data_IF_481164618918
#
_entry.id   IF_481164618918
#
_cell.length_a   1.000
_cell.length_b   1.000
_cell.length_c   1.000
_cell.angle_alpha   90.00
_cell.angle_beta   90.00
_cell.angle_gamma   90.00
#
_symmetry.space_group_name_H-M   'P 1'
#
loop_
_entity.id
_entity.type
_entity.pdbx_description
1 polymer ?
#
# COMPACT_ATOMS: atom_id res chain seq x y z
N UNK A 1 -21.63 2.93 -1.50
CA UNK A 1 -20.78 3.56 -2.11
C UNK A 1 -19.71 3.48 -1.03
N UNK A 2 -18.35 3.82 -2.15
CA UNK A 2 -17.04 3.27 -1.82
C UNK A 2 -16.29 4.13 -0.98
N UNK A 3 -15.64 3.49 -0.08
CA UNK A 3 -14.72 4.02 1.02
C UNK A 3 -13.23 3.94 0.59
N UNK A 4 -12.79 4.16 -0.69
CA UNK A 4 -11.87 3.72 -1.20
C UNK A 4 -11.18 4.91 -1.02
N UNK A 5 -9.73 4.50 -0.68
CA UNK A 5 -8.87 6.15 -0.48
C UNK A 5 -7.98 5.57 -1.65
N UNK A 6 -6.87 6.64 -2.38
CA UNK A 6 -5.47 6.37 -2.88
C UNK A 6 -4.44 6.42 -1.76
N UNK A 7 -4.32 5.27 -1.69
CA UNK A 7 -2.77 4.85 -1.53
C UNK A 7 -1.75 4.03 -1.81
N UNK A 8 -0.15 5.10 -1.25
CA UNK A 8 1.01 4.85 -1.75
C UNK A 8 1.96 3.87 -0.70
N UNK A 9 2.18 2.65 -1.62
CA UNK A 9 2.24 1.61 -0.86
C UNK A 9 4.06 1.12 -1.08
N UNK A 10 4.84 1.25 -0.74
CA UNK A 10 6.23 1.34 -0.47
C UNK A 10 6.82 -0.23 0.23
N UNK A 11 7.16 -0.94 -0.22
CA UNK A 11 8.10 -2.00 -0.54
C UNK A 11 9.90 -1.98 -0.25
N UNK A 12 10.47 -1.95 0.95
CA UNK A 12 11.62 -1.82 1.55
C UNK A 12 12.57 -1.00 0.23
N UNK A 13 11.94 -0.26 -0.42
CA UNK A 13 12.42 0.38 -1.34
C UNK A 13 13.35 -0.16 -2.79
N UNK A 14 12.21 -0.88 -2.87
CA UNK A 14 12.45 -2.13 -3.92
C UNK A 14 11.55 -1.89 -5.16
N UNK A 15 10.29 -1.73 -4.25
CA UNK A 15 9.02 -1.62 -4.96
C UNK A 15 8.17 -1.07 -4.57
N UNK A 16 7.29 0.07 -4.97
CA UNK A 16 6.40 0.74 -4.91
C UNK A 16 5.01 1.04 -6.07
N UNK A 17 4.15 0.96 -5.24
CA UNK A 17 2.89 1.50 -6.20
C UNK A 17 1.44 2.32 -5.45
N UNK A 18 1.12 2.73 -6.47
CA UNK A 18 -0.34 3.53 -5.41
C UNK A 18 -1.72 3.00 -5.71
N UNK A 19 -2.69 2.53 -5.32
CA UNK A 19 -3.54 1.94 -5.28
C UNK A 19 -4.46 2.74 -4.67
N UNK A 20 -5.90 1.96 -4.83
CA UNK A 20 -6.99 2.51 -4.45
C UNK A 20 -7.63 1.42 -3.66
N UNK A 21 -7.89 1.64 -2.29
CA UNK A 21 -8.20 0.00 -0.89
C UNK A 21 -9.15 0.80 -0.44
N UNK A 22 -9.47 0.02 0.01
CA UNK A 22 -10.56 0.35 1.53
C UNK A 22 -9.76 0.64 3.02
N UNK A 23 -8.38 0.25 2.66
CA UNK A 23 -7.92 0.55 4.01
C UNK A 23 -5.78 0.13 3.81
N UNK A 24 -5.46 0.46 4.73
CA UNK A 24 -3.75 0.16 4.62
C UNK A 24 -3.30 -1.11 3.88
N UNK A 25 -4.31 -2.08 4.78
CA UNK A 25 -3.89 -3.12 4.78
C UNK A 25 -4.13 -3.79 3.85
N UNK A 26 -5.15 -3.49 2.83
CA UNK A 26 -5.64 -4.04 1.70
C UNK A 26 -4.72 -3.38 0.59
N UNK A 27 -4.65 -2.39 0.86
CA UNK A 27 -3.46 -1.26 -0.42
C UNK A 27 -2.38 -2.37 0.03
N UNK A 28 -1.51 -2.78 0.28
CA UNK A 28 -0.47 -3.53 0.72
C UNK A 28 -0.60 -4.74 0.24
N UNK A 29 -1.74 -5.66 0.47
CA UNK A 29 -2.36 -6.82 -0.18
C UNK A 29 -2.28 -6.67 -1.32
N UNK A 30 -2.67 -5.88 -2.50
CA UNK A 30 -2.97 -5.56 -3.54
C UNK A 30 -1.46 -5.48 -4.47
N UNK A 31 -1.06 -4.38 -3.58
CA UNK A 31 0.31 -3.99 -4.51
C UNK A 31 1.59 -5.30 -3.77
N UNK A 32 1.49 -6.01 -2.84
CA UNK A 32 2.38 -7.24 -2.85
C UNK A 32 1.48 -8.64 -4.18
N UNK A 33 0.84 -8.55 -4.41
CA UNK A 33 0.06 -9.56 -5.03
C UNK A 33 0.82 -9.28 -6.38
N UNK A 34 0.76 -7.94 -6.94
CA UNK A 34 1.52 -7.06 -8.43
C UNK A 34 2.57 -7.30 -8.15
N UNK A 35 3.51 -7.27 -7.02
CA UNK A 35 4.83 -6.86 -6.85
C UNK A 35 5.63 -8.60 -7.52
N UNK A 36 6.50 -8.19 -8.44
CA UNK A 36 7.58 -9.44 -8.95
C UNK A 36 8.75 -10.57 -8.10
N UNK A 37 8.61 -9.42 -7.34
CA UNK A 37 9.90 -9.81 -6.06
C UNK A 37 8.81 -10.92 -4.85
N UNK A 38 10.08 -11.03 -4.30
CA UNK A 38 9.76 -11.65 -2.73
C UNK A 38 9.88 -10.92 -1.74
N UNK A 39 8.95 -10.29 -1.15
CA UNK A 39 8.50 -9.20 -0.36
C UNK A 39 8.81 -10.07 1.17
N UNK A 40 9.78 -10.19 2.34
CA UNK A 40 9.99 -10.28 3.60
C UNK A 40 9.78 -9.23 4.71
N UNK A 41 9.34 -8.88 4.67
CA UNK A 41 9.08 -7.42 5.68
C UNK A 41 7.51 -6.85 5.40
N UNK A 42 7.75 -5.79 5.98
CA UNK A 42 6.70 -5.43 6.05
C UNK A 42 6.10 -3.91 4.98
N UNK A 43 5.38 -3.15 4.72
CA UNK A 43 5.02 -1.90 3.71
C UNK A 43 4.76 -0.86 4.22
N UNK A 44 5.51 0.01 3.84
CA UNK A 44 5.26 1.39 4.37
C UNK A 44 3.45 2.14 3.69
N UNK A 45 2.98 2.65 4.25
CA UNK A 45 1.58 3.07 3.42
C UNK A 45 1.23 4.04 3.60
N UNK A 46 1.17 4.96 2.64
CA UNK A 46 0.45 6.43 3.21
C UNK A 46 -0.92 6.74 2.04
N UNK A 47 -1.56 6.82 3.68
CA UNK A 47 -3.35 7.34 2.64
C UNK A 47 -2.85 8.82 1.72
N UNK A 48 -2.97 8.74 0.47
CA UNK A 48 -2.76 10.24 -0.41
C UNK A 48 -4.03 10.76 0.18
N UNK A 49 -5.41 10.41 0.53
CA UNK A 49 -6.20 11.90 0.62
C UNK A 49 -6.23 12.24 2.39
N UNK A 50 -5.68 11.87 3.07
CA UNK A 50 -5.55 12.38 4.39
C UNK A 50 -3.98 12.04 4.82
N UNK A 51 -3.00 11.84 4.27
CA UNK A 51 -1.39 12.05 4.71
C UNK A 51 -1.31 11.49 5.71
N UNK A 52 -2.01 10.54 6.27
CA UNK A 52 -1.81 9.32 6.96
C UNK A 52 -0.47 8.53 6.78
N UNK A 53 0.24 8.00 7.15
CA UNK A 53 0.97 6.79 7.31
C UNK A 53 1.33 5.85 8.18
N UNK A 54 1.05 4.97 7.73
CA UNK A 54 1.29 3.60 9.08
C UNK A 54 2.16 2.34 7.98
N UNK A 55 2.79 1.35 9.28
CA UNK A 55 3.50 0.77 8.25
C UNK A 55 2.56 -0.80 8.84
N UNK A 56 2.41 -1.52 7.72
CA UNK A 56 1.02 -2.73 7.54
C UNK A 56 2.07 -3.64 7.55
#
# INVERSE_FOLDING_TARGET
MDDYNKYHVSFMCIYSDTVEARSPKEAADLVECWCPYDIDGSAWVTNLNTGEECEV
#
